data_IF_876472599725
#
_entry.id   IF_876472599725
#
_cell.length_a   1.000
_cell.length_b   1.000
_cell.length_c   1.000
_cell.angle_alpha   90.00
_cell.angle_beta   90.00
_cell.angle_gamma   90.00
#
_symmetry.space_group_name_H-M   'P 1'
#
loop_
_entity.id
_entity.type
_entity.pdbx_description
1 polymer ?
#
# COMPACT_ATOMS: atom_id res chain seq x y z
N UNK A 1 58.00 -77.55 -8.34
CA UNK A 1 57.30 -78.19 -7.23
C UNK A 1 56.45 -76.81 -6.42
N UNK A 2 54.97 -77.04 -7.83
CA UNK A 2 53.99 -77.48 -7.29
C UNK A 2 52.83 -77.01 -6.22
N UNK A 3 52.59 -75.99 -6.88
CA UNK A 3 50.86 -75.97 -6.42
C UNK A 3 49.57 -74.81 -7.14
N UNK A 4 48.86 -75.06 -7.82
CA UNK A 4 47.54 -74.68 -8.27
C UNK A 4 47.10 -73.03 -8.36
N UNK A 5 46.56 -72.55 -9.50
CA UNK A 5 44.73 -72.28 -9.67
C UNK A 5 44.22 -71.79 -8.93
N UNK A 6 44.10 -70.19 -9.01
CA UNK A 6 42.58 -69.94 -9.41
C UNK A 6 42.43 -68.56 -9.81
N UNK A 7 41.18 -68.78 -10.77
CA UNK A 7 40.68 -67.86 -11.59
C UNK A 7 40.04 -66.78 -10.78
N UNK A 8 39.50 -65.63 -11.21
CA UNK A 8 38.71 -64.38 -11.25
C UNK A 8 38.20 -63.73 -10.09
N UNK A 9 38.54 -62.57 -10.06
CA UNK A 9 36.71 -61.45 -10.60
C UNK A 9 38.24 -59.94 -10.61
N UNK A 10 37.56 -59.22 -11.56
CA UNK A 10 37.36 -57.70 -11.45
C UNK A 10 36.63 -57.14 -10.30
N UNK A 11 36.75 -56.10 -9.30
CA UNK A 11 35.42 -55.30 -9.11
C UNK A 11 35.71 -53.94 -9.77
N UNK A 12 34.81 -54.08 -10.37
CA UNK A 12 34.35 -52.45 -11.13
C UNK A 12 33.62 -51.85 -9.91
N UNK A 13 34.71 -50.87 -9.31
CA UNK A 13 33.78 -50.00 -8.47
C UNK A 13 33.12 -48.35 -8.95
N UNK A 14 31.23 -48.90 -9.29
CA UNK A 14 30.59 -48.07 -9.37
C UNK A 14 30.62 -47.31 -7.93
N UNK A 15 30.64 -45.98 -8.27
CA UNK A 15 30.48 -44.68 -7.47
C UNK A 15 28.77 -44.06 -7.72
N UNK A 16 28.13 -44.80 -6.89
CA UNK A 16 27.27 -44.09 -7.14
C UNK A 16 27.02 -42.79 -6.61
N UNK A 17 26.75 -41.46 -7.56
CA UNK A 17 26.54 -39.86 -6.51
C UNK A 17 25.52 -39.61 -6.72
N UNK A 18 24.84 -39.89 -5.03
CA UNK A 18 23.90 -39.16 -4.82
C UNK A 18 23.40 -37.50 -4.16
N UNK A 19 23.32 -36.58 -5.71
CA UNK A 19 22.79 -35.63 -6.15
C UNK A 19 21.72 -35.80 -4.70
N UNK A 20 22.15 -35.00 -3.82
CA UNK A 20 21.47 -33.80 -3.02
C UNK A 20 21.15 -32.76 -3.60
N UNK A 21 19.84 -32.56 -3.98
CA UNK A 21 19.02 -31.31 -4.77
C UNK A 21 18.35 -30.69 -2.96
N UNK A 22 19.35 -29.35 -2.73
CA UNK A 22 19.04 -28.63 -1.75
C UNK A 22 17.86 -27.77 -3.16
N UNK A 23 16.52 -27.72 -2.31
CA UNK A 23 15.57 -27.22 -2.76
C UNK A 23 15.86 -25.55 -2.52
N UNK A 24 16.08 -24.42 -3.29
CA UNK A 24 16.74 -23.20 -2.94
C UNK A 24 14.50 -22.79 -3.04
N UNK A 25 14.73 -22.10 -2.06
CA UNK A 25 13.18 -21.50 -2.13
C UNK A 25 13.35 -20.32 -2.92
N UNK A 26 12.39 -20.76 -3.83
CA UNK A 26 12.04 -19.58 -4.66
C UNK A 26 11.22 -18.38 -3.58
N UNK A 27 12.00 -17.79 -3.48
CA UNK A 27 11.37 -15.95 -2.97
C UNK A 27 10.16 -15.67 -4.15
N UNK A 28 9.34 -15.99 -4.16
CA UNK A 28 8.43 -15.31 -4.60
C UNK A 28 7.80 -13.57 -4.63
N UNK A 29 8.87 -12.59 -5.35
CA UNK A 29 8.74 -11.21 -5.03
C UNK A 29 7.23 -11.18 -5.29
N UNK A 30 6.19 -10.17 -4.45
CA UNK A 30 5.10 -10.31 -4.41
C UNK A 30 5.39 -8.82 -5.62
N UNK A 31 4.88 -8.81 -6.68
CA UNK A 31 4.47 -7.29 -8.17
C UNK A 31 4.53 -6.35 -7.43
N UNK A 32 3.68 -6.00 -6.16
CA UNK A 32 3.31 -5.09 -5.57
C UNK A 32 3.42 -5.20 -4.41
N UNK A 33 4.22 -4.10 -3.47
CA UNK A 33 4.02 -3.87 -1.77
C UNK A 33 3.44 -2.58 -1.29
N UNK A 34 3.36 -2.66 -0.43
CA UNK A 34 2.87 -1.17 0.52
C UNK A 34 4.06 -1.04 1.02
N UNK A 35 4.27 0.50 1.03
CA UNK A 35 5.61 1.17 2.05
C UNK A 35 4.93 2.02 2.66
N UNK A 36 5.25 1.81 3.93
CA UNK A 36 4.95 2.74 5.06
C UNK A 36 6.36 3.94 5.28
N UNK A 37 6.44 5.24 5.32
CA UNK A 37 7.27 5.91 5.37
C UNK A 37 7.14 6.74 6.69
N UNK A 38 8.09 7.18 8.03
CA UNK A 38 7.58 7.85 8.91
C UNK A 38 8.51 9.29 8.77
N UNK A 39 7.94 10.41 8.44
CA UNK A 39 8.32 11.70 8.49
C UNK A 39 7.97 12.30 9.72
N UNK A 40 8.80 13.37 10.63
CA UNK A 40 8.45 14.46 11.40
C UNK A 40 7.63 14.93 11.23
N UNK A 41 6.30 15.68 12.22
CA UNK A 41 5.51 16.37 12.12
C UNK A 41 5.85 17.71 12.43
N UNK A 42 5.79 19.11 12.38
CA UNK A 42 5.71 19.92 12.67
C UNK A 42 5.27 20.26 13.95
N UNK A 43 3.96 19.54 14.40
CA UNK A 43 3.86 19.19 15.68
C UNK A 43 4.60 17.83 16.66
N UNK A 44 4.84 18.74 17.95
CA UNK A 44 5.60 18.11 18.82
C UNK A 44 5.15 16.70 19.02
N UNK A 45 5.48 15.60 19.19
CA UNK A 45 5.44 14.68 19.97
C UNK A 45 4.16 13.67 19.02
N UNK A 46 4.46 14.34 17.61
CA UNK A 46 3.02 13.69 16.43
C UNK A 46 4.21 12.88 15.31
N UNK A 47 3.66 12.06 14.70
CA UNK A 47 4.89 11.40 13.83
C UNK A 47 3.52 11.27 11.84
N UNK A 48 4.26 12.01 11.41
CA UNK A 48 3.54 11.66 9.54
C UNK A 48 3.51 9.90 9.11
N UNK A 49 2.94 9.21 8.70
CA UNK A 49 2.67 8.36 7.84
C UNK A 49 2.36 8.77 6.75
N UNK A 50 3.46 8.32 5.72
CA UNK A 50 3.34 8.25 4.29
C UNK A 50 2.92 6.98 4.12
N UNK A 51 1.59 6.63 3.27
CA UNK A 51 1.67 5.17 2.76
C UNK A 51 1.55 5.63 1.25
N UNK A 52 2.53 4.49 0.86
CA UNK A 52 2.33 3.96 -0.73
C UNK A 52 2.38 3.29 -0.94
N UNK A 53 1.67 2.64 -2.37
CA UNK A 53 1.86 1.34 -3.48
C UNK A 53 2.90 1.88 -3.98
N UNK A 54 3.80 0.71 -3.67
CA UNK A 54 4.89 0.44 -4.78
C UNK A 54 4.29 -0.06 -5.88
N UNK A 55 4.81 0.38 -7.23
CA UNK A 55 4.10 -0.32 -8.11
C UNK A 55 5.90 -1.29 -8.87
N UNK A 56 5.72 -1.95 -10.28
CA UNK A 56 6.69 -2.80 -10.60
C UNK A 56 6.84 -2.22 -11.73
N UNK A 57 6.19 -1.28 -12.72
CA UNK A 57 6.22 -0.60 -13.71
C UNK A 57 5.86 0.39 -13.65
N UNK A 58 6.83 1.05 -14.37
CA UNK A 58 6.20 3.12 -14.93
C UNK A 58 4.59 3.11 -15.31
N UNK A 59 4.31 2.36 -16.16
CA UNK A 59 2.84 2.24 -16.77
C UNK A 59 1.90 1.63 -15.82
N UNK A 60 2.19 1.11 -14.69
CA UNK A 60 1.16 0.54 -13.81
C UNK A 60 0.46 1.66 -13.27
N UNK A 61 -0.83 1.70 -12.98
CA UNK A 61 -1.47 2.71 -12.45
C UNK A 61 -2.72 2.39 -11.15
N UNK A 62 -2.22 2.79 -10.23
CA UNK A 62 -3.49 2.52 -8.85
C UNK A 62 -4.91 3.46 -9.12
N UNK A 63 -5.71 2.60 -9.47
CA UNK A 63 -7.23 3.29 -9.65
C UNK A 63 -7.82 3.36 -8.68
N UNK A 64 -8.09 2.74 -7.60
CA UNK A 64 -8.90 2.60 -6.47
C UNK A 64 -8.27 1.68 -5.16
N UNK A 65 -8.57 2.56 -3.88
CA UNK A 65 -8.38 1.81 -2.91
C UNK A 65 -9.87 1.53 -2.57
N UNK A 66 -9.73 0.36 -2.12
CA UNK A 66 -10.80 -0.02 -1.84
C UNK A 66 -11.24 -0.94 -0.48
N UNK A 67 -12.89 -1.31 0.40
CA UNK A 67 -13.16 -1.95 1.34
C UNK A 67 -14.30 -2.60 1.20
N UNK A 68 -14.62 -3.82 1.15
CA UNK A 68 -16.23 -4.66 1.43
C UNK A 68 -16.13 -5.78 2.43
N UNK A 69 -17.53 -6.33 2.19
CA UNK A 69 -17.51 -7.19 3.95
C UNK A 69 -16.81 -8.79 3.42
N UNK A 70 -16.52 -9.06 2.25
CA UNK A 70 -15.58 -10.02 1.77
C UNK A 70 -14.30 -9.44 1.86
N UNK A 71 -13.63 -8.47 1.48
CA UNK A 71 -12.73 -7.89 1.77
C UNK A 71 -12.31 -6.64 2.70
N UNK A 72 -11.88 -6.85 3.55
CA UNK A 72 -12.14 -5.45 4.62
C UNK A 72 -10.66 -5.00 4.96
N UNK A 73 -11.11 -3.39 4.23
CA UNK A 73 -9.52 -2.95 5.02
C UNK A 73 -9.96 -1.98 5.95
N UNK A 74 -8.92 -1.55 6.82
CA UNK A 74 -8.63 -0.84 7.76
C UNK A 74 -7.93 0.11 8.18
N UNK A 75 -7.53 0.60 9.02
CA UNK A 75 -6.75 1.59 8.97
C UNK A 75 -6.43 1.98 10.33
N UNK A 76 -5.91 1.79 11.60
CA UNK A 76 -5.84 1.66 13.12
C UNK A 76 -4.58 2.28 13.86
N UNK A 77 -4.87 3.54 14.05
CA UNK A 77 -4.48 4.43 14.91
C UNK A 77 -4.54 4.66 16.47
N UNK A 78 -3.80 3.98 17.48
CA UNK A 78 -4.63 3.56 18.52
C UNK A 78 -4.76 4.84 18.94
N UNK A 79 -4.14 5.77 19.18
CA UNK A 79 -3.84 6.99 20.00
C UNK A 79 -4.29 8.16 19.04
N UNK A 80 -5.60 7.51 18.55
CA UNK A 80 -5.92 8.66 17.67
C UNK A 80 -5.55 9.46 16.38
N UNK A 81 -6.18 10.08 15.24
CA UNK A 81 -5.20 10.45 14.45
C UNK A 81 -5.34 12.14 14.57
N UNK A 82 -4.57 12.44 14.10
CA UNK A 82 -4.69 14.24 13.68
C UNK A 82 -5.08 14.76 12.56
N UNK A 83 -5.98 16.08 13.01
CA UNK A 83 -7.43 16.55 11.79
C UNK A 83 -7.58 17.76 12.18
N UNK A 84 -6.87 18.74 11.50
CA UNK A 84 -7.58 20.22 12.08
C UNK A 84 -8.68 21.00 11.44
N UNK A 85 -9.46 21.67 12.51
CA UNK A 85 -10.86 22.40 12.46
C UNK A 85 -10.91 22.76 11.18
N UNK A 86 -9.50 23.41 9.90
CA UNK A 86 -8.95 23.81 8.94
C UNK A 86 -9.40 22.75 7.89
N UNK A 87 -9.09 21.60 8.27
CA UNK A 87 -9.34 20.48 6.78
C UNK A 87 -11.04 20.58 6.21
N UNK A 88 -11.01 21.04 5.04
CA UNK A 88 -12.00 21.35 4.52
C UNK A 88 -12.40 19.75 3.67
N UNK A 89 -11.63 19.20 3.52
CA UNK A 89 -11.93 17.73 3.01
C UNK A 89 -11.57 16.51 3.36
N UNK A 90 -11.81 15.29 2.85
CA UNK A 90 -11.38 14.04 3.60
C UNK A 90 -10.23 13.47 2.73
N UNK A 91 -9.93 14.55 1.58
CA UNK A 91 -8.55 13.92 0.77
C UNK A 91 -7.65 15.26 0.90
N UNK A 92 -6.90 15.07 0.12
CA UNK A 92 -5.62 16.13 -0.16
C UNK A 92 -6.16 17.08 -1.00
N UNK A 93 -7.39 17.15 -1.19
CA UNK A 93 -7.50 18.24 -2.05
C UNK A 93 -8.24 19.68 -1.16
N UNK A 94 -8.01 18.78 0.50
CA UNK A 94 -8.31 20.15 2.00
C UNK A 94 -7.16 21.20 2.15
N UNK A 95 -5.93 20.15 1.59
CA UNK A 95 -4.56 20.70 1.85
C UNK A 95 -4.55 22.05 0.57
N UNK A 96 -5.36 22.93 1.03
CA UNK A 96 -4.51 24.48 0.02
C UNK A 96 -3.84 25.10 0.61
N UNK A 97 -2.44 25.36 0.15
CA UNK A 97 -1.55 25.94 0.70
C UNK A 97 -1.54 27.43 1.07
N UNK A 98 -2.61 28.01 0.41
CA UNK A 98 -3.01 29.27 0.87
C UNK A 98 -3.68 29.30 2.74
N UNK A 99 -3.40 28.86 3.21
CA UNK A 99 -4.06 28.43 4.35
C UNK A 99 -3.16 28.23 5.44
N UNK A 100 -1.98 27.94 4.89
CA UNK A 100 -0.49 27.73 6.12
C UNK A 100 -0.08 28.50 6.36
N UNK A 101 -0.37 29.41 6.11
CA UNK A 101 0.51 30.57 6.90
C UNK A 101 -0.51 30.92 8.13
N UNK A 102 -1.75 30.91 7.87
CA UNK A 102 -2.85 30.79 8.87
C UNK A 102 -3.21 29.75 10.44
N UNK A 103 -2.28 28.28 9.42
CA UNK A 103 -2.63 27.39 10.19
C UNK A 103 -1.69 26.35 9.42
N UNK A 104 0.14 26.82 10.45
CA UNK A 104 0.75 26.07 9.44
C UNK A 104 0.63 24.09 9.97
N UNK A 105 0.26 23.75 11.31
CA UNK A 105 0.03 22.54 11.03
C UNK A 105 -1.27 21.69 10.46
N UNK A 106 -1.61 22.21 9.29
CA UNK A 106 -2.50 21.59 8.24
C UNK A 106 -1.28 20.74 7.26
N UNK A 107 -0.48 21.33 7.67
CA UNK A 107 0.52 20.50 6.61
C UNK A 107 0.48 18.75 7.12
N UNK A 108 0.32 18.46 8.22
CA UNK A 108 0.22 17.08 9.09
C UNK A 108 -1.29 16.97 9.27
N UNK A 109 -2.67 16.92 8.26
CA UNK A 109 -3.28 16.61 8.61
C UNK A 109 -3.35 15.41 7.80
N UNK A 110 -4.29 14.33 8.90
CA UNK A 110 -4.49 13.40 7.56
C UNK A 110 -5.65 13.80 6.43
N UNK A 111 -4.84 12.72 5.62
CA UNK A 111 -5.98 12.96 4.31
C UNK A 111 -5.23 11.26 3.89
N UNK A 112 -6.94 11.05 2.84
CA UNK A 112 -6.38 9.94 1.61
C UNK A 112 -5.99 10.53 0.10
N UNK A 113 -5.59 10.12 -0.63
CA UNK A 113 -5.48 10.50 -1.65
C UNK A 113 -4.91 9.19 -2.94
N UNK A 114 -4.54 9.70 -4.05
CA UNK A 114 -4.33 9.11 -5.08
C UNK A 114 -2.86 9.80 -5.44
N UNK A 115 -1.55 9.90 -5.16
CA UNK A 115 -0.76 10.87 -5.65
C UNK A 115 -0.67 11.80 -5.94
N UNK A 116 -1.33 12.52 -4.66
CA UNK A 116 -1.11 13.92 -4.87
C UNK A 116 -1.33 14.18 -2.78
N UNK A 117 -0.25 15.38 -2.76
CA UNK A 117 0.05 15.79 -1.61
C UNK A 117 -0.79 16.93 -1.09
N UNK A 118 -1.67 17.36 -2.45
CA UNK A 118 -2.38 18.48 -1.79
C UNK A 118 -3.33 18.46 -2.36
N UNK A 119 -3.95 19.60 -3.19
CA UNK A 119 -4.88 19.57 -3.98
C UNK A 119 -4.37 19.27 -5.52
N UNK A 120 -5.34 18.95 -6.64
CA UNK A 120 -5.25 18.69 -8.08
C UNK A 120 -4.05 19.45 -9.08
N UNK A 121 -4.77 20.43 -8.79
CA UNK A 121 -4.01 21.92 -9.30
C UNK A 121 -3.41 22.19 -9.17
N UNK A 122 -2.46 21.73 -8.42
CA UNK A 122 -1.03 21.62 -7.86
C UNK A 122 -0.08 20.28 -8.02
N UNK A 123 -0.82 19.59 -8.65
CA UNK A 123 -0.38 18.28 -8.70
C UNK A 123 0.38 18.19 -10.43
N UNK A 124 0.99 17.11 -11.17
CA UNK A 124 1.07 17.08 -12.58
C UNK A 124 -0.15 17.37 -13.42
N UNK A 125 0.24 17.69 -14.56
CA UNK A 125 -0.77 17.98 -15.79
C UNK A 125 -1.77 16.84 -15.89
N UNK A 126 -2.97 16.89 -15.80
CA UNK A 126 -4.05 15.83 -15.60
C UNK A 126 -4.49 14.98 -14.40
N UNK A 127 -3.52 15.75 -13.52
CA UNK A 127 -4.24 15.44 -11.92
C UNK A 127 -5.92 15.40 -11.47
N UNK A 128 -6.25 14.19 -11.16
CA UNK A 128 -7.60 14.54 -10.61
C UNK A 128 -7.66 14.53 -9.24
N UNK A 129 -8.28 15.01 -8.38
CA UNK A 129 -8.88 14.64 -7.11
C UNK A 129 -10.18 13.40 -7.06
N UNK A 130 -9.32 12.93 -5.92
CA UNK A 130 -9.93 11.35 -5.86
C UNK A 130 -11.36 11.45 -5.54
N UNK A 131 -12.50 10.59 -5.97
CA UNK A 131 -13.96 10.72 -5.85
C UNK A 131 -13.95 9.74 -5.11
N UNK A 132 -15.01 9.68 -4.16
CA UNK A 132 -15.59 9.06 -2.79
C UNK A 132 -16.57 8.25 -3.35
N UNK A 133 -16.57 6.42 -2.58
CA UNK A 133 -17.76 6.04 -2.60
C UNK A 133 -17.56 5.53 -1.15
N UNK A 134 -18.74 5.72 -0.63
CA UNK A 134 -18.96 5.37 1.07
C UNK A 134 -20.27 4.82 1.41
N UNK A 135 -20.13 4.36 2.37
CA UNK A 135 -21.31 3.75 3.16
C UNK A 135 -22.01 4.52 4.68
N UNK A 136 -23.24 5.38 4.29
CA UNK A 136 -23.42 6.95 4.99
C UNK A 136 -23.64 6.10 6.28
N UNK A 137 -23.80 4.60 6.46
CA UNK A 137 -24.19 4.15 7.87
C UNK A 137 -22.72 3.81 8.61
N UNK A 138 -21.43 4.07 7.96
CA UNK A 138 -20.55 3.02 8.36
C UNK A 138 -19.32 4.11 7.94
N UNK A 139 -19.41 5.44 8.08
CA UNK A 139 -18.52 6.87 6.97
C UNK A 139 -16.99 6.83 7.23
N UNK A 140 -16.13 6.18 6.59
CA UNK A 140 -14.90 6.01 6.64
C UNK A 140 -14.36 7.71 6.45
N UNK A 141 -14.61 8.25 5.78
CA UNK A 141 -14.17 9.73 5.81
C UNK A 141 -13.94 10.15 7.01
N UNK A 142 -14.69 10.29 7.95
CA UNK A 142 -14.49 10.73 9.38
C UNK A 142 -13.21 10.61 10.03
N UNK A 143 -12.16 9.49 9.70
CA UNK A 143 -11.23 9.36 10.09
C UNK A 143 -10.26 10.41 9.50
N UNK A 144 -10.58 11.32 8.43
CA UNK A 144 -9.53 11.83 7.75
C UNK A 144 -10.16 13.37 7.71
N UNK A 145 -11.72 13.69 8.71
CA UNK A 145 -11.98 15.16 9.18
C UNK A 145 -11.92 15.74 10.23
N UNK A 146 -12.39 14.17 11.51
CA UNK A 146 -12.35 14.36 12.94
C UNK A 146 -11.24 13.86 13.27
N UNK A 147 -10.79 15.08 14.03
CA UNK A 147 -9.62 14.72 15.17
C UNK A 147 -9.78 13.70 15.64
N UNK A 148 -8.56 12.45 16.27
CA UNK A 148 -8.90 11.93 17.75
C UNK A 148 -9.48 10.71 17.36
N UNK A 149 -9.91 10.21 15.73
CA UNK A 149 -10.68 9.24 15.27
C UNK A 149 -9.47 7.98 15.60
N UNK A 150 -9.49 7.11 16.28
CA UNK A 150 -8.64 5.64 15.89
C UNK A 150 -8.66 4.77 15.00
N UNK A 151 -9.77 4.50 14.20
CA UNK A 151 -10.25 3.29 13.32
C UNK A 151 -11.18 4.36 11.97
N UNK A 152 -10.12 3.74 10.57
CA UNK A 152 -10.87 3.70 9.49
C UNK A 152 -10.96 2.23 9.36
N UNK A 153 -12.67 2.20 9.06
CA UNK A 153 -12.95 0.39 8.60
C UNK A 153 -14.05 0.55 7.26
N UNK A 154 -13.73 -0.31 6.00
CA UNK A 154 -14.92 -0.41 5.24
C UNK A 154 -14.86 -2.10 5.31
N UNK A 155 -16.01 -2.70 5.97
CA UNK A 155 -16.56 -4.17 5.98
C UNK A 155 -17.36 -4.35 5.61
N UNK A 156 -18.20 -3.67 4.85
CA UNK A 156 -19.72 -3.77 4.74
C UNK A 156 -20.04 -3.92 2.74
N UNK A 157 -21.80 -4.48 3.24
CA UNK A 157 -21.60 -5.29 1.50
C UNK A 157 -21.55 -4.26 0.72
N UNK A 158 -22.31 -2.82 1.23
CA UNK A 158 -22.37 -1.62 0.21
C UNK A 158 -20.74 -1.19 -0.24
N UNK A 159 -19.80 -1.35 1.20
CA UNK A 159 -18.37 -0.87 0.84
C UNK A 159 -18.03 0.53 0.69
N UNK A 160 -16.80 0.77 0.27
CA UNK A 160 -16.17 1.90 0.37
C UNK A 160 -15.19 2.33 -0.41
N UNK A 161 -14.61 2.92 -0.67
CA UNK A 161 -13.68 3.06 -2.13
C UNK A 161 -13.54 4.67 -2.34
N UNK A 162 -11.81 5.14 -2.43
CA UNK A 162 -11.31 6.64 -3.12
C UNK A 162 -10.56 5.77 -4.42
N UNK A 163 -11.14 6.41 -5.58
CA UNK A 163 -10.88 6.36 -6.81
C UNK A 163 -10.28 6.94 -7.15
N UNK A 164 -9.62 7.47 -8.46
CA UNK A 164 -9.44 8.07 -9.65
C UNK A 164 -9.74 7.44 -10.93
N UNK A 165 -10.33 8.18 -12.11
CA UNK A 165 -10.55 7.94 -13.55
C UNK A 165 -8.85 7.47 -14.01
N UNK A 166 -9.00 6.46 -14.97
CA UNK A 166 -7.38 5.86 -15.61
C UNK A 166 -6.92 7.21 -16.32
N UNK A 167 -7.60 8.05 -16.81
CA UNK A 167 -7.17 9.16 -17.23
C UNK A 167 -6.24 10.12 -16.16
N UNK A 168 -6.64 10.15 -14.97
CA UNK A 168 -6.18 10.47 -14.16
C UNK A 168 -4.34 10.30 -13.47
N UNK A 169 -3.40 11.20 -14.40
CA UNK A 169 -2.39 11.00 -13.85
C UNK A 169 -1.44 11.01 -12.96
N UNK A 170 -2.13 11.07 -11.38
CA UNK A 170 -1.58 10.81 -10.58
C UNK A 170 -2.15 9.68 -9.96
N UNK A 171 -2.08 8.86 -10.87
CA UNK A 171 -2.46 7.41 -10.69
C UNK A 171 -1.39 6.58 -10.71
N UNK A 172 -0.28 7.12 -11.44
CA UNK A 172 0.73 6.53 -12.24
C UNK A 172 1.93 6.83 -10.83
N UNK A 173 3.17 6.43 -10.88
CA UNK A 173 3.94 6.32 -10.00
C UNK A 173 4.92 7.32 -9.63
N UNK A 174 5.49 7.73 -8.69
CA UNK A 174 6.32 8.89 -9.04
C UNK A 174 7.88 8.55 -9.47
N UNK A 175 8.91 9.15 -9.04
CA UNK A 175 10.08 8.78 -9.65
C UNK A 175 10.89 7.56 -9.29
N UNK A 176 10.08 6.87 -7.94
CA UNK A 176 10.77 5.43 -7.22
C UNK A 176 9.11 4.82 -7.80
N UNK A 177 8.47 4.72 -8.27
CA UNK A 177 7.84 4.06 -8.22
C UNK A 177 6.37 4.09 -7.66
N UNK A 178 6.59 5.05 -6.85
CA UNK A 178 5.30 5.24 -5.81
C UNK A 178 4.34 5.60 -6.09
N UNK A 179 3.03 5.29 -5.53
CA UNK A 179 1.86 6.03 -5.07
C UNK A 179 1.64 6.59 -4.26
N UNK A 180 1.43 7.64 -3.78
CA UNK A 180 0.95 8.00 -2.23
C UNK A 180 -0.59 7.58 -2.13
N UNK A 181 -0.68 6.79 -1.09
CA UNK A 181 -2.35 6.53 -0.77
C UNK A 181 -3.05 7.51 0.31
N UNK A 182 -2.27 7.54 0.97
CA UNK A 182 -2.49 8.21 2.59
C UNK A 182 -1.45 8.95 3.41
N UNK A 183 -1.70 9.98 3.98
CA UNK A 183 -1.15 10.53 4.99
C UNK A 183 -2.00 10.54 6.39
N UNK A 184 -1.31 9.64 7.07
CA UNK A 184 -1.77 9.48 8.31
C UNK A 184 -0.59 10.10 9.72
N UNK A 185 -1.42 10.98 10.39
CA UNK A 185 -0.65 11.52 11.24
C UNK A 185 -1.15 11.33 13.00
N UNK A 186 -0.17 11.09 13.55
CA UNK A 186 -0.76 10.47 15.33
C UNK A 186 0.48 10.31 15.98
N UNK A 187 0.49 10.31 17.51
CA UNK A 187 1.48 10.38 18.40
C UNK A 187 1.80 9.16 19.03
N UNK A 188 1.01 8.27 17.98
CA UNK A 188 1.31 6.88 18.57
C UNK A 188 1.76 6.08 16.61
N UNK A 189 1.35 4.57 16.69
CA UNK A 189 1.70 4.04 15.46
C UNK A 189 0.54 3.65 14.68
N UNK A 190 0.79 3.38 13.52
CA UNK A 190 -0.62 2.79 12.82
C UNK A 190 -0.11 1.44 12.41
N UNK A 191 -1.26 0.44 12.17
CA UNK A 191 -1.44 -0.73 11.43
C UNK A 191 -2.59 -0.94 10.61
N UNK A 192 -2.91 -2.19 10.04
CA UNK A 192 -3.97 -2.47 9.11
C UNK A 192 -4.11 -3.03 8.07
N UNK A 193 -4.96 -3.18 7.02
CA UNK A 193 -4.85 -3.85 5.70
C UNK A 193 -5.41 -2.78 4.75
N UNK A 194 -5.01 -2.42 3.50
CA UNK A 194 -5.29 -1.83 2.54
C UNK A 194 -5.52 -2.82 1.46
N UNK A 195 -6.65 -2.66 0.81
CA UNK A 195 -6.90 -2.99 -0.71
C UNK A 195 -6.71 -2.03 -1.63
N UNK A 196 -6.15 -2.70 -2.45
CA UNK A 196 -5.65 -1.61 -3.74
C UNK A 196 -6.30 -2.55 -5.03
N UNK A 197 -7.03 -1.59 -6.33
CA UNK A 197 -6.61 -2.36 -7.15
C UNK A 197 -5.85 -1.42 -8.38
N UNK A 198 -5.02 -2.07 -8.86
CA UNK A 198 -4.22 -1.66 -9.97
C UNK A 198 -4.15 -1.86 -11.02
N UNK A 199 -3.82 -1.21 -12.50
CA UNK A 199 -3.77 -1.58 -13.80
C UNK A 199 -2.86 -1.38 -14.53
N UNK A 200 -2.18 -2.88 -14.46
CA UNK A 200 -1.20 -3.46 -15.29
C UNK A 200 -0.95 -2.91 -16.54
N UNK A 201 0.02 -1.81 -16.72
CA UNK A 201 0.55 -1.40 -17.97
C UNK A 201 -0.50 -0.53 -18.37
N UNK A 202 -1.27 -0.14 -17.32
CA UNK A 202 -2.49 0.96 -17.99
C UNK A 202 -3.45 0.05 -18.01
N UNK A 203 -3.70 -1.04 -18.08
CA UNK A 203 -4.66 -1.33 -19.01
C UNK A 203 -5.85 -1.96 -18.03
N UNK A 204 -6.65 -0.82 -17.59
CA UNK A 204 -8.14 -1.22 -17.02
C UNK A 204 -8.68 -2.83 -17.29
N UNK A 205 -8.37 -3.32 -18.37
CA UNK A 205 -9.24 -4.67 -18.45
C UNK A 205 -8.64 -5.72 -17.64
N UNK A 206 -7.07 -5.73 -17.08
CA UNK A 206 -6.35 -6.30 -16.78
C UNK A 206 -6.44 -6.20 -15.15
N UNK A 207 -6.89 -5.69 -14.84
CA UNK A 207 -6.80 -4.80 -13.23
C UNK A 207 -7.04 -6.04 -12.05
N UNK A 208 -5.75 -5.77 -11.55
CA UNK A 208 -5.92 -6.84 -10.08
C UNK A 208 -5.81 -5.98 -9.08
N UNK A 209 -6.04 -6.99 -7.77
CA UNK A 209 -6.86 -6.43 -6.66
C UNK A 209 -5.70 -7.40 -5.96
N UNK A 210 -5.20 -5.84 -4.91
CA UNK A 210 -4.32 -6.77 -4.21
C UNK A 210 -4.24 -6.24 -2.56
N UNK A 211 -4.19 -6.96 -1.70
CA UNK A 211 -4.10 -6.77 -0.22
C UNK A 211 -2.82 -6.55 0.50
N UNK A 212 -2.52 -5.74 1.09
CA UNK A 212 -1.62 -5.07 2.12
C UNK A 212 -1.87 -4.97 3.19
N UNK A 213 -1.39 -6.69 4.12
CA UNK A 213 -1.00 -5.87 6.00
C UNK A 213 -0.11 -5.19 6.08
N UNK A 214 -0.03 -4.50 7.24
CA UNK A 214 1.22 -3.71 7.45
C UNK A 214 1.36 -3.29 9.02
N UNK A 215 1.76 -2.89 10.06
CA UNK A 215 2.24 -2.97 11.53
C UNK A 215 3.42 -2.10 11.43
N UNK A 216 3.04 -0.99 11.85
CA UNK A 216 3.94 0.47 11.24
C UNK A 216 4.36 0.72 10.14
N UNK A 217 5.54 1.60 10.44
CA UNK A 217 6.83 1.76 8.96
C UNK A 217 7.12 0.28 8.24
N UNK A 218 7.73 0.73 7.06
CA UNK A 218 8.23 -0.55 6.45
C UNK A 218 7.70 -1.23 5.24
N UNK A 219 8.26 -2.30 4.69
CA UNK A 219 7.51 -3.22 3.23
C UNK A 219 7.54 -3.83 3.67
N UNK A 220 5.59 -3.72 2.91
CA UNK A 220 5.27 -5.14 3.37
C UNK A 220 4.72 -5.61 1.77
N UNK A 221 4.89 -6.69 1.06
CA UNK A 221 4.42 -7.06 -0.12
C UNK A 221 2.85 -7.91 -0.19
N UNK A 222 2.14 -7.48 -1.39
CA UNK A 222 0.88 -7.30 -1.69
C UNK A 222 0.60 -9.22 -2.03
N UNK A 223 -0.76 -9.51 -1.09
CA UNK A 223 -1.51 -10.41 -1.71
C UNK A 223 -2.46 -10.78 -2.72
N UNK A 224 -2.76 -11.31 -4.19
CA UNK A 224 -3.65 -10.97 -4.86
C UNK A 224 -4.94 -11.38 -4.09
N UNK A 225 -6.01 -10.63 -3.97
CA UNK A 225 -6.97 -10.74 -3.60
C UNK A 225 -8.09 -11.42 -4.84
N UNK A 226 -8.46 -12.66 -4.71
CA UNK A 226 -9.35 -13.54 -4.80
C UNK A 226 -10.56 -13.73 -5.30
N UNK A 227 -11.18 -13.52 -6.01
CA UNK A 227 -12.71 -13.31 -6.30
C UNK A 227 -13.44 -14.33 -5.77
#
# INVERSE_FOLDING_TARGET
MDKIKRMLRNPIFTFILLAVTYAVPSLTFSQYSLVVLEEPSVMNGMTKFRLYIQLADSTDQVSAIFGTDKNPMSIVAPKGVFNSPFNASWSASGLNPNFFEAMPSMVDDSFATIGLDGPASQGKANSEDPIMVDDRSNPWADFFKVNEVVKLEINTLLGGSWFVLKTASNGFGDENLRVLIAQITTPGSISGIINAQIFPLGDGKKSVKMSFSFDGFGTTPGAIVLE
#
